data_IF_180840491583
#
_entry.id   IF_180840491583
#
_cell.length_a   1.000
_cell.length_b   1.000
_cell.length_c   1.000
_cell.angle_alpha   90.00
_cell.angle_beta   90.00
_cell.angle_gamma   90.00
#
_symmetry.space_group_name_H-M   'P 1'
#
loop_
_entity.id
_entity.type
_entity.pdbx_description
1 polymer ?
#
# COMPACT_ATOMS: atom_id res chain seq x y z
N UNK A 1 -2.04 1.03 10.81
CA UNK A 1 -0.57 1.25 11.07
C UNK A 1 -0.46 2.14 10.11
N UNK A 2 -0.23 4.10 11.48
CA UNK A 2 -0.33 4.89 10.77
C UNK A 2 1.01 4.92 10.61
N UNK A 3 1.39 5.11 9.61
CA UNK A 3 3.00 5.56 9.23
C UNK A 3 3.07 7.06 9.50
N UNK A 4 4.04 6.83 10.70
CA UNK A 4 4.56 8.35 10.46
C UNK A 4 4.79 8.59 9.39
N UNK A 5 3.93 10.32 8.72
CA UNK A 5 4.13 10.91 8.22
C UNK A 5 5.69 11.44 7.51
N UNK A 6 6.15 11.74 8.50
CA UNK A 6 7.86 12.07 8.69
C UNK A 6 8.63 11.35 8.28
N UNK A 7 8.56 10.27 8.93
CA UNK A 7 9.32 8.85 7.74
C UNK A 7 9.07 8.53 6.78
N UNK A 8 7.49 8.15 6.40
CA UNK A 8 7.40 8.03 5.03
C UNK A 8 8.06 9.19 4.14
N UNK A 9 8.23 10.90 4.16
CA UNK A 9 8.58 11.25 3.62
C UNK A 9 10.07 11.06 3.36
N UNK A 10 10.92 11.17 4.73
CA UNK A 10 12.48 10.71 4.77
C UNK A 10 12.21 9.76 3.39
N UNK A 11 11.68 8.41 3.91
CA UNK A 11 12.37 7.14 2.92
C UNK A 11 11.34 6.93 1.64
N UNK A 12 10.88 8.41 1.17
CA UNK A 12 10.00 8.42 0.10
C UNK A 12 10.81 9.45 -0.77
N UNK A 13 12.23 9.90 0.10
CA UNK A 13 12.83 10.73 -0.76
C UNK A 13 14.47 10.28 -1.18
N UNK A 14 14.59 8.87 -0.48
CA UNK A 14 15.96 8.37 -0.28
C UNK A 14 15.69 7.00 -1.13
N UNK A 15 14.40 6.30 -0.99
CA UNK A 15 13.41 5.25 -1.72
C UNK A 15 12.43 5.54 -3.09
N UNK A 16 12.83 5.71 -3.85
CA UNK A 16 12.30 5.77 -4.92
C UNK A 16 10.90 4.31 -5.19
N UNK A 17 11.22 3.35 -4.54
CA UNK A 17 10.51 1.83 -4.95
C UNK A 17 9.70 2.02 -3.85
N UNK A 18 9.67 2.70 -2.36
CA UNK A 18 8.74 3.02 -1.65
C UNK A 18 7.69 4.14 -1.88
N UNK A 19 8.34 5.07 -2.74
CA UNK A 19 7.77 5.79 -3.13
C UNK A 19 6.33 5.37 -4.24
N UNK A 20 6.68 4.28 -5.11
CA UNK A 20 5.77 3.76 -6.22
C UNK A 20 4.86 2.79 -5.17
N UNK A 21 5.77 2.34 -4.11
CA UNK A 21 5.02 1.10 -3.34
C UNK A 21 3.81 1.92 -2.60
N UNK A 22 3.59 3.23 -2.34
CA UNK A 22 3.19 3.72 -1.57
C UNK A 22 2.00 4.27 -2.31
N UNK A 23 2.45 5.10 -3.69
CA UNK A 23 1.24 5.29 -4.78
C UNK A 23 0.57 4.21 -4.35
N UNK A 24 0.89 3.00 -5.34
CA UNK A 24 0.54 1.60 -5.66
C UNK A 24 -0.49 1.15 -4.55
N UNK A 25 0.01 1.70 -3.18
CA UNK A 25 -1.23 1.60 -2.38
C UNK A 25 -2.23 1.93 -2.08
N UNK A 26 -1.98 3.34 -2.60
CA UNK A 26 -2.89 4.18 -2.54
C UNK A 26 -4.27 4.08 -3.42
N UNK A 27 -3.77 4.02 -4.77
CA UNK A 27 -4.82 3.45 -5.77
C UNK A 27 -5.33 2.64 -5.88
N UNK A 28 -4.61 1.28 -5.00
CA UNK A 28 -5.55 -0.05 -5.10
C UNK A 28 -6.33 0.01 -3.48
N UNK A 29 -6.48 1.39 -2.26
CA UNK A 29 -7.37 1.36 -1.12
C UNK A 29 -8.46 2.18 -1.89
N UNK A 30 -7.79 3.13 -2.58
CA UNK A 30 -9.46 3.83 -3.58
C UNK A 30 -9.95 3.03 -4.76
N UNK A 31 -9.48 2.02 -5.38
CA UNK A 31 -10.49 0.92 -6.02
C UNK A 31 -11.40 0.17 -5.24
N UNK A 32 -10.65 -0.47 -3.88
CA UNK A 32 -11.64 -1.21 -2.93
C UNK A 32 -12.32 -0.16 -2.60
N UNK A 33 -12.29 0.71 -1.92
CA UNK A 33 -13.28 1.88 -2.15
C UNK A 33 -14.32 1.35 -2.76
N UNK A 34 -13.97 2.26 -4.02
CA UNK A 34 -15.10 2.28 -5.13
C UNK A 34 -15.94 1.15 -4.88
N UNK A 35 -15.32 -0.21 -5.09
CA UNK A 35 -15.78 -1.78 -4.84
C UNK A 35 -16.82 -1.53 -3.73
N UNK A 36 -16.12 -1.20 -3.06
CA UNK A 36 -16.97 -1.33 -1.52
C UNK A 36 -18.26 -0.09 -1.45
N UNK A 37 -18.25 0.34 -2.23
CA UNK A 37 -18.94 1.73 -2.07
C UNK A 37 -20.23 1.24 -3.24
N UNK A 38 -20.05 0.17 -4.11
CA UNK A 38 -21.01 -0.44 -5.37
C UNK A 38 -22.11 -1.55 -4.12
N UNK A 39 -23.34 -1.59 -4.10
CA UNK A 39 -24.09 -2.03 -3.08
C UNK A 39 -24.11 -3.47 -3.84
N UNK A 40 -23.61 -3.71 -4.80
CA UNK A 40 -23.92 -4.58 -5.67
C UNK A 40 -22.38 -5.11 -6.51
N UNK A 41 -22.00 -6.25 -6.15
CA UNK A 41 -20.74 -6.11 -6.78
C UNK A 41 -20.64 -7.30 -7.71
N UNK A 42 -20.67 -7.29 -9.49
CA UNK A 42 -19.92 -8.56 -10.03
C UNK A 42 -19.43 -9.52 -9.34
N UNK A 43 -19.53 -10.77 -10.28
CA UNK A 43 -18.55 -11.85 -9.61
C UNK A 43 -16.96 -11.89 -9.72
N UNK A 44 -17.01 -11.08 -11.16
CA UNK A 44 -15.51 -10.03 -11.44
C UNK A 44 -14.96 -8.93 -10.82
N UNK A 45 -16.04 -8.65 -10.33
CA UNK A 45 -15.62 -7.34 -9.28
C UNK A 45 -15.32 -8.15 -7.77
N UNK A 46 -15.73 -8.96 -7.58
CA UNK A 46 -15.34 -10.04 -6.24
C UNK A 46 -14.31 -10.60 -5.85
N UNK A 47 -13.63 -11.01 -7.77
CA UNK A 47 -12.29 -11.21 -7.82
C UNK A 47 -11.14 -10.52 -7.88
N UNK A 48 -11.57 -9.45 -8.46
CA UNK A 48 -10.60 -7.89 -8.43
C UNK A 48 -10.46 -7.41 -7.13
N UNK A 49 -11.58 -7.08 -6.08
CA UNK A 49 -11.52 -6.91 -5.16
C UNK A 49 -10.70 -7.48 -3.99
N UNK A 50 -10.44 -9.11 -4.41
CA UNK A 50 -10.17 -9.80 -3.30
C UNK A 50 -8.35 -9.76 -3.69
N UNK A 51 -8.12 -9.86 -5.24
CA UNK A 51 -7.32 -9.47 -5.81
C UNK A 51 -6.65 -8.57 -5.29
N UNK A 52 -7.13 -6.99 -5.29
CA UNK A 52 -6.86 -5.81 -4.91
C UNK A 52 -6.14 -6.28 -3.43
N UNK A 53 -7.30 -6.58 -2.44
CA UNK A 53 -6.92 -6.98 -0.88
C UNK A 53 -5.31 -7.52 -0.88
N UNK A 54 -5.09 -8.68 -1.83
CA UNK A 54 -3.73 -9.53 -1.62
C UNK A 54 -2.82 -8.27 -2.45
N UNK A 55 -2.73 -7.67 -2.99
CA UNK A 55 -1.98 -6.54 -3.52
C UNK A 55 -1.41 -5.90 -2.72
N UNK A 56 -2.31 -5.15 -1.60
CA UNK A 56 -2.46 -4.21 -0.68
C UNK A 56 -1.67 -4.69 0.51
N UNK A 57 -2.18 -5.90 0.34
CA UNK A 57 -1.13 -7.09 1.85
C UNK A 57 0.55 -7.32 1.32
N UNK A 58 0.74 -7.36 0.26
CA UNK A 58 1.77 -7.07 -0.26
C UNK A 58 2.23 -6.50 -0.04
N UNK A 59 1.88 -4.87 -0.96
CA UNK A 59 3.09 -3.79 -0.30
C UNK A 59 2.84 -3.44 0.43
N UNK A 60 1.95 -3.65 1.59
CA UNK A 60 1.64 -3.00 3.27
C UNK A 60 3.31 -4.11 3.44
N UNK A 61 3.52 -5.33 3.35
CA UNK A 61 4.48 -6.19 4.00
C UNK A 61 5.71 -5.56 2.95
N UNK A 62 6.00 -5.04 2.03
CA UNK A 62 6.96 -4.79 1.64
C UNK A 62 7.61 -2.93 1.81
N UNK A 63 6.62 -2.52 2.18
CA UNK A 63 6.60 -1.14 2.88
C UNK A 63 7.07 -1.27 4.44
N UNK A 64 6.57 -2.49 5.10
CA UNK A 64 7.15 -2.31 6.09
C UNK A 64 8.74 -2.86 6.78
N UNK A 65 8.93 -3.78 5.41
CA UNK A 65 10.29 -4.45 5.35
C UNK A 65 11.34 -3.53 4.83
N UNK A 66 10.60 -2.33 4.30
CA UNK A 66 11.61 -1.22 3.52
C UNK A 66 11.65 -0.46 5.03
N UNK A 67 10.80 0.09 5.52
CA UNK A 67 10.82 0.81 7.20
C UNK A 67 11.94 -0.09 7.74
N UNK A 68 11.36 -1.44 8.41
CA UNK A 68 12.43 -1.59 9.27
C UNK A 68 13.94 -1.78 9.28
N UNK A 69 14.17 -2.05 7.58
CA UNK A 69 15.38 -1.99 6.74
C UNK A 69 16.33 -0.32 7.41
N UNK A 70 15.78 0.20 7.23
CA UNK A 70 15.96 1.49 7.24
C UNK A 70 16.05 2.11 8.43
N UNK A 71 14.83 1.47 9.33
CA UNK A 71 15.00 2.04 10.69
C UNK A 71 16.07 1.27 11.66
N UNK A 72 16.34 -0.09 11.02
CA UNK A 72 17.59 -1.36 11.46
C UNK A 72 19.30 -0.87 10.83
N UNK A 73 19.12 -0.28 9.78
CA UNK A 73 20.51 0.60 9.43
C UNK A 73 20.35 2.20 9.95
N UNK A 74 21.09 2.34 11.38
CA UNK A 74 21.66 3.94 11.72
C UNK A 74 22.42 4.18 10.67
N UNK A 75 21.67 5.74 9.83
CA UNK A 75 22.39 5.87 9.00
C UNK A 75 22.59 7.56 9.95
#
# INVERSE_FOLDING_TARGET
MEIDPTLLAKIQNENDEFKKLYEEHSQLKHRVEALNHMKFLSPEQEVEKKTIQKHKLRNKDRMTEIIDQYQASPH
#
